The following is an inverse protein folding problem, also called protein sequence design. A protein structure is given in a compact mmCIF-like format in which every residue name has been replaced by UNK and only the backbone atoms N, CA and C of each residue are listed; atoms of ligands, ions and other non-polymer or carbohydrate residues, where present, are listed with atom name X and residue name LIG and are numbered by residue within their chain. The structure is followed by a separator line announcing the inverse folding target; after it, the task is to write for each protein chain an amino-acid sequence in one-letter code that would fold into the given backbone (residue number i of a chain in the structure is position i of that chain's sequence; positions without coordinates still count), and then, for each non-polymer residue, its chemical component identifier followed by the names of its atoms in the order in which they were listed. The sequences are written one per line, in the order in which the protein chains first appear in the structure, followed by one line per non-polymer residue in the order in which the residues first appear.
data_IF_535154923634
#
_entry.id   IF_535154923634
#
_cell.length_a   1.000
_cell.length_b   1.000
_cell.length_c   1.000
_cell.angle_alpha   90.00
_cell.angle_beta   90.00
_cell.angle_gamma   90.00
#
_symmetry.space_group_name_H-M   'P 1'
#
loop_
_entity.id
_entity.type
_entity.pdbx_description
1 polymer ?
#
# COMPACT_ATOMS: atom_id res chain seq x y z
N UNK A 1 -28.08 20.87 -3.35
CA UNK A 1 -27.97 20.44 -4.21
C UNK A 1 -26.21 20.95 -4.74
N UNK A 2 -25.68 21.36 -4.28
CA UNK A 2 -24.31 22.57 -4.25
C UNK A 2 -23.34 21.96 -3.61
N UNK A 3 -23.60 21.11 -2.51
CA UNK A 3 -22.39 20.89 -1.96
C UNK A 3 -22.08 19.39 -1.35
N UNK A 4 -22.50 18.66 -2.12
CA UNK A 4 -21.99 17.48 -2.66
C UNK A 4 -20.56 17.49 -3.30
N UNK A 5 -20.68 18.29 -4.62
CA UNK A 5 -19.33 17.81 -4.81
C UNK A 5 -18.36 19.10 -4.69
N UNK A 6 -18.03 19.39 -3.43
CA UNK A 6 -16.97 20.39 -2.58
C UNK A 6 -15.71 19.25 -2.67
N UNK A 7 -14.91 19.04 -3.45
CA UNK A 7 -13.22 18.26 -2.89
C UNK A 7 -12.94 19.41 -2.35
N UNK A 8 -12.77 19.54 -1.25
CA UNK A 8 -12.27 20.08 -0.29
C UNK A 8 -10.89 20.24 -0.36
N UNK A 9 -9.97 20.06 -0.96
CA UNK A 9 -8.70 20.43 -1.35
C UNK A 9 -8.45 20.04 -2.69
N UNK A 10 -8.69 20.92 -3.59
CA UNK A 10 -8.65 20.82 -5.16
C UNK A 10 -7.22 20.78 -5.17
N UNK A 11 -6.01 21.40 -4.55
CA UNK A 11 -4.53 21.10 -5.07
C UNK A 11 -4.19 19.23 -4.96
N UNK A 12 -4.72 18.66 -3.74
CA UNK A 12 -4.62 17.26 -3.15
C UNK A 12 -5.38 16.13 -4.82
N UNK A 13 -6.33 16.84 -4.75
CA UNK A 13 -7.22 16.27 -5.83
C UNK A 13 -6.14 16.29 -7.38
N UNK A 14 -6.42 17.46 -7.68
CA UNK A 14 -5.68 17.69 -8.76
C UNK A 14 -4.19 16.74 -8.96
N UNK A 15 -2.81 16.88 -7.88
CA UNK A 15 -1.70 15.80 -8.09
C UNK A 15 -2.20 14.20 -7.94
N UNK A 16 -3.38 13.84 -7.50
CA UNK A 16 -4.14 11.89 -7.13
C UNK A 16 -4.06 12.21 -9.02
N UNK A 17 -4.49 12.85 -9.57
CA UNK A 17 -5.37 13.49 -10.57
C UNK A 17 -4.15 12.89 -11.66
N UNK A 18 -3.19 13.82 -11.85
CA UNK A 18 -1.83 13.89 -12.37
C UNK A 18 -1.47 12.60 -12.31
N UNK A 19 -1.25 12.12 -11.40
CA UNK A 19 -0.19 11.11 -11.02
C UNK A 19 -1.06 9.42 -11.69
N UNK A 20 -2.27 9.43 -11.30
CA UNK A 20 -3.28 8.52 -11.68
C UNK A 20 -2.82 8.42 -13.50
N UNK A 21 -3.07 9.40 -14.02
CA UNK A 21 -3.28 9.66 -15.53
C UNK A 21 -1.84 9.31 -16.04
N UNK A 22 -0.76 9.91 -15.35
CA UNK A 22 0.35 9.74 -16.18
C UNK A 22 0.90 8.23 -15.77
N UNK A 23 0.14 7.34 -14.71
CA UNK A 23 0.49 6.08 -14.59
C UNK A 23 -0.51 5.15 -15.62
N UNK A 24 -1.43 5.90 -16.38
CA UNK A 24 -2.08 4.55 -17.07
C UNK A 24 -1.28 5.00 -18.77
N UNK A 25 -0.68 6.55 -18.72
CA UNK A 25 0.79 6.66 -19.67
C UNK A 25 1.73 5.63 -19.60
N UNK A 26 2.54 5.52 -18.39
CA UNK A 26 3.31 4.27 -18.53
C UNK A 26 3.17 3.08 -18.26
N UNK A 27 1.89 2.86 -18.08
CA UNK A 27 1.37 1.43 -17.97
C UNK A 27 1.19 1.06 -19.98
N UNK A 28 0.76 1.96 -20.58
CA UNK A 28 0.87 1.69 -21.96
C UNK A 28 2.09 1.03 -22.30
N UNK A 29 3.30 2.04 -21.68
CA UNK A 29 4.56 2.01 -22.42
C UNK A 29 5.11 0.49 -21.74
N UNK A 30 4.86 0.21 -20.20
CA UNK A 30 5.31 -0.91 -19.85
C UNK A 30 4.60 -2.41 -20.02
N UNK A 31 3.12 -2.34 -20.48
CA UNK A 31 2.91 -3.21 -21.38
C UNK A 31 2.70 -3.90 -23.14
N UNK A 32 3.83 -3.10 -23.57
CA UNK A 32 4.23 -2.97 -25.12
C UNK A 32 2.96 -2.56 -25.80
N UNK A 33 2.48 -1.36 -25.55
CA UNK A 33 1.47 -0.72 -25.90
C UNK A 33 -0.20 -1.34 -26.10
N UNK A 34 -0.56 -2.41 -25.67
CA UNK A 34 -1.59 -3.01 -24.84
C UNK A 34 -2.41 -2.07 -24.33
N UNK A 35 -3.30 -1.72 -25.53
CA UNK A 35 -4.90 -0.71 -25.28
C UNK A 35 -5.62 -1.38 -24.55
N UNK A 36 -5.86 -3.05 -24.67
CA UNK A 36 -7.21 -3.43 -23.49
C UNK A 36 -6.82 -3.77 -22.36
N UNK A 37 -5.11 -3.50 -21.83
CA UNK A 37 -4.97 -3.44 -20.82
C UNK A 37 -5.21 -2.06 -19.80
N UNK A 38 -4.89 -1.25 -21.05
CA UNK A 38 -4.77 0.51 -20.42
C UNK A 38 -6.63 0.68 -19.83
N UNK A 39 -7.27 0.35 -20.97
CA UNK A 39 -8.81 0.74 -21.21
C UNK A 39 -9.16 -0.32 -19.93
N UNK A 40 -8.76 -1.30 -19.34
CA UNK A 40 -9.42 -1.88 -18.43
C UNK A 40 -8.93 -1.24 -17.41
N UNK A 41 -7.86 -0.77 -17.42
CA UNK A 41 -6.98 0.22 -15.78
C UNK A 41 -7.76 1.47 -16.15
N UNK A 42 -8.06 1.83 -16.81
CA UNK A 42 -8.83 3.44 -17.25
C UNK A 42 -10.16 3.51 -16.62
N UNK A 43 -11.20 2.03 -16.75
CA UNK A 43 -11.88 1.50 -16.43
C UNK A 43 -12.02 2.01 -14.85
N UNK A 44 -11.22 0.79 -14.42
CA UNK A 44 -11.15 0.48 -13.23
C UNK A 44 -10.33 2.01 -12.18
N UNK A 45 -9.80 2.95 -12.93
CA UNK A 45 -9.61 4.32 -12.00
C UNK A 45 -10.61 5.10 -12.02
N UNK A 46 -11.57 5.02 -13.51
CA UNK A 46 -12.50 5.63 -13.05
C UNK A 46 -13.98 5.75 -12.30
N UNK A 47 -13.55 4.46 -11.96
CA UNK A 47 -14.82 3.53 -10.78
C UNK A 47 -14.38 4.26 -9.34
N UNK A 48 -12.40 4.25 -9.23
CA UNK A 48 -12.36 4.73 -8.30
C UNK A 48 -11.99 5.82 -7.46
N UNK A 49 -11.95 6.43 -8.73
CA UNK A 49 -12.49 8.09 -8.46
C UNK A 49 -13.76 8.52 -7.63
N UNK A 50 -15.11 7.85 -8.46
CA UNK A 50 -16.53 7.56 -7.99
C UNK A 50 -16.57 7.26 -6.49
N UNK A 51 -15.99 6.29 -6.71
CA UNK A 51 -15.92 5.84 -5.06
C UNK A 51 -15.13 6.42 -3.85
N UNK A 52 -14.07 7.31 -4.20
CA UNK A 52 -13.35 7.93 -3.82
C UNK A 52 -14.55 9.40 -3.46
N UNK A 53 -14.96 9.74 -4.31
CA UNK A 53 -15.96 11.13 -4.26
C UNK A 53 -17.38 10.64 -3.34
N UNK A 54 -17.77 9.74 -3.10
CA UNK A 54 -18.62 8.52 -2.69
C UNK A 54 -18.29 8.68 -0.94
N UNK A 55 -17.19 8.06 -0.86
CA UNK A 55 -16.68 8.05 1.10
C UNK A 55 -16.32 9.29 1.41
N UNK A 56 -15.77 10.22 0.48
CA UNK A 56 -15.11 11.79 0.81
C UNK A 56 -16.82 12.55 1.23
N UNK A 57 -18.18 12.01 0.59
CA UNK A 57 -19.23 12.40 1.15
C UNK A 57 -19.42 12.01 2.59
N UNK A 58 -19.39 10.66 2.91
CA UNK A 58 -19.50 10.21 4.29
C UNK A 58 -18.83 11.07 5.76
N UNK A 59 -19.81 10.89 6.66
CA UNK A 59 -19.72 12.33 7.56
C UNK A 59 -18.77 11.26 8.47
N UNK A 60 -17.01 11.50 8.80
CA UNK A 60 -16.08 10.89 9.48
C UNK A 60 -16.97 10.29 10.97
N UNK A 61 -17.86 10.70 11.79
CA UNK A 61 -18.15 10.39 13.06
C UNK A 61 -19.40 8.83 12.18
N UNK A 62 -20.09 9.25 11.37
CA UNK A 62 -20.72 8.16 10.73
C UNK A 62 -19.83 6.74 10.17
N UNK A 63 -18.62 7.30 9.95
CA UNK A 63 -17.43 6.43 9.21
C UNK A 63 -16.85 5.46 10.52
N UNK A 64 -16.53 6.44 11.92
CA UNK A 64 -16.21 5.84 13.38
C UNK A 64 -17.26 5.02 14.11
N UNK A 65 -18.32 4.77 13.76
CA UNK A 65 -19.40 4.46 14.23
C UNK A 65 -19.46 2.62 13.48
N UNK A 66 -19.53 3.05 12.08
CA UNK A 66 -19.25 1.91 11.07
C UNK A 66 -17.91 1.07 11.32
N UNK A 67 -16.97 1.58 11.99
CA UNK A 67 -15.17 0.68 11.89
C UNK A 67 -15.68 -0.64 12.14
N UNK A 68 -15.56 -0.93 13.58
CA UNK A 68 -16.09 -2.27 13.93
C UNK A 68 -16.63 -3.27 12.99
N UNK A 69 -17.80 -2.63 12.61
CA UNK A 69 -18.58 -3.14 11.33
C UNK A 69 -18.27 -3.62 10.13
N UNK A 70 -17.19 -2.79 9.99
CA UNK A 70 -15.76 -2.94 8.46
C UNK A 70 -15.10 -4.00 8.48
N UNK A 71 -14.79 -3.63 9.87
CA UNK A 71 -13.49 -4.33 10.30
C UNK A 71 -13.71 -5.93 10.30
N UNK A 72 -14.76 -6.44 11.08
CA UNK A 72 -15.62 -7.38 10.89
C UNK A 72 -15.87 -8.38 10.14
N UNK A 73 -16.47 -7.26 9.13
CA UNK A 73 -16.68 -8.00 7.85
C UNK A 73 -15.58 -8.52 6.51
N UNK A 74 -14.42 -7.84 6.87
CA UNK A 74 -13.44 -7.54 6.57
C UNK A 74 -12.65 -9.35 7.30
N UNK A 75 -12.32 -9.33 7.71
CA UNK A 75 -12.41 -10.40 8.86
C UNK A 75 -12.93 -11.95 8.09
N UNK A 76 -14.36 -11.32 8.29
CA UNK A 76 -15.40 -12.88 7.37
C UNK A 76 -14.76 -12.80 6.29
N UNK A 77 -15.09 -11.65 5.04
CA UNK A 77 -14.31 -12.22 3.84
C UNK A 77 -13.04 -12.93 3.83
N UNK A 78 -12.16 -12.32 4.86
CA UNK A 78 -10.92 -12.96 4.47
C UNK A 78 -11.04 -14.62 5.13
N UNK A 79 -11.66 -14.80 5.98
CA UNK A 79 -12.03 -16.60 6.37
C UNK A 79 -12.64 -16.83 5.37
N UNK A 80 -13.67 -15.83 4.15
CA UNK A 80 -13.96 -17.22 3.57
C UNK A 80 -13.45 -17.20 2.04
N UNK A 81 -12.13 -16.18 1.81
CA UNK A 81 -11.19 -16.55 1.06
C UNK A 81 -10.53 -17.68 1.04
N UNK A 82 -10.32 -17.54 2.19
CA UNK A 82 -9.35 -18.79 2.66
C UNK A 82 -9.63 -20.53 2.08
N UNK A 83 -11.22 -20.43 2.36
CA UNK A 83 -11.99 -21.75 1.95
C UNK A 83 -12.58 -22.04 0.31
N UNK A 84 -13.17 -20.32 -0.21
CA UNK A 84 -13.49 -20.67 -1.42
C UNK A 84 -12.55 -19.31 -2.08
N UNK A 85 -11.55 -19.04 -1.93
CA UNK A 85 -10.72 -18.24 -2.58
C UNK A 85 -10.36 -19.03 -4.01
N UNK A 86 -10.49 -18.15 -5.17
CA UNK A 86 -9.95 -18.35 -6.29
C UNK A 86 -8.30 -18.66 -6.27
N UNK A 87 -7.88 -19.72 -6.75
CA UNK A 87 -6.46 -20.10 -6.58
C UNK A 87 -5.47 -19.48 -7.90
N UNK A 88 -4.88 -18.51 -7.11
CA UNK A 88 -3.61 -18.06 -8.39
C UNK A 88 -1.90 -17.97 -7.78
N UNK A 89 -1.54 -18.59 -8.29
CA UNK A 89 -0.35 -18.74 -7.89
C UNK A 89 0.08 -19.46 -6.87
N UNK A 90 -0.85 -21.04 -7.01
CA UNK A 90 -1.03 -21.83 -5.82
C UNK A 90 -1.59 -21.61 -4.13
N UNK A 91 -2.17 -20.08 -4.25
CA UNK A 91 -2.53 -19.54 -3.35
C UNK A 91 -4.17 -18.97 -3.67
N UNK A 92 -5.10 -18.61 -2.40
CA UNK A 92 -6.85 -18.61 -2.53
C UNK A 92 -6.10 -17.59 -2.12
N UNK A 93 -6.13 -16.36 -2.80
CA UNK A 93 -6.10 -14.99 -2.25
C UNK A 93 -7.17 -14.02 -2.42
N UNK A 94 -8.19 -14.17 -3.89
CA UNK A 94 -8.71 -13.28 -4.43
C UNK A 94 -10.28 -13.98 -4.57
N UNK A 95 -11.33 -12.82 -4.37
CA UNK A 95 -12.70 -13.30 -4.35
C UNK A 95 -13.11 -12.69 -5.82
N UNK A 96 -13.52 -13.07 -6.60
CA UNK A 96 -14.33 -12.63 -8.27
C UNK A 96 -15.32 -11.79 -7.63
N UNK A 97 -15.70 -10.86 -7.61
CA UNK A 97 -16.70 -10.36 -7.43
C UNK A 97 -17.33 -9.64 -9.28
N UNK A 98 -18.59 -9.74 -9.56
CA UNK A 98 -18.61 -9.29 -11.01
C UNK A 98 -18.13 -9.00 -11.96
N UNK A 99 -17.30 -10.20 -12.01
CA UNK A 99 -15.66 -9.97 -12.51
C UNK A 99 -14.56 -9.04 -12.31
N UNK A 100 -15.02 -8.55 -10.98
CA UNK A 100 -13.60 -7.75 -10.22
C UNK A 100 -13.20 -9.52 -9.43
N UNK A 101 -11.62 -8.73 -9.42
CA UNK A 101 -10.75 -9.46 -8.58
C UNK A 101 -10.43 -8.65 -7.47
N UNK A 102 -11.01 -9.00 -6.05
CA UNK A 102 -10.99 -8.43 -4.90
C UNK A 102 -9.84 -9.42 -4.28
N UNK A 103 -8.59 -8.53 -3.35
CA UNK A 103 -8.32 -9.25 -2.72
C UNK A 103 -8.59 -7.93 -1.64
N UNK A 104 -9.18 -8.91 -0.35
CA UNK A 104 -9.55 -8.55 0.97
C UNK A 104 -7.86 -7.97 1.67
N UNK A 105 -7.05 -8.50 1.78
CA UNK A 105 -6.11 -8.03 2.55
C UNK A 105 -5.79 -6.52 2.02
N UNK A 106 -6.01 -6.41 1.00
CA UNK A 106 -5.38 -4.72 0.38
C UNK A 106 -6.18 -3.92 1.52
N UNK A 107 -7.67 -3.51 1.42
CA UNK A 107 -8.38 -3.23 2.52
C UNK A 107 -7.84 -3.27 3.69
N UNK A 108 -7.14 -4.34 4.04
CA UNK A 108 -7.08 -4.45 5.60
C UNK A 108 -5.62 -3.43 6.16
N UNK A 109 -5.03 -3.01 4.93
CA UNK A 109 -4.43 -1.79 5.58
C UNK A 109 -4.73 -0.61 5.89
N UNK A 110 -5.88 -0.12 5.35
CA UNK A 110 -6.82 0.89 5.76
C UNK A 110 -7.67 0.32 6.81
N UNK A 111 -8.55 -0.42 7.27
CA UNK A 111 -8.90 -0.96 7.95
C UNK A 111 -8.86 -1.49 9.79
N UNK A 112 -7.68 -1.62 9.51
CA UNK A 112 -7.13 -2.04 10.73
C UNK A 112 -5.94 -0.70 11.21
N UNK A 113 -5.54 -0.08 10.58
CA UNK A 113 -5.54 1.68 11.41
C UNK A 113 -6.81 2.35 11.73
N UNK A 114 -7.70 2.08 10.73
CA UNK A 114 -9.41 2.39 11.04
C UNK A 114 -9.70 1.97 12.75
N UNK A 115 -9.67 0.78 12.53
CA UNK A 115 -9.97 -0.23 13.77
C UNK A 115 -9.64 0.27 14.84
N UNK A 116 -7.96 0.40 14.86
CA UNK A 116 -6.79 1.20 16.07
C UNK A 116 -7.68 2.50 16.40
N UNK A 117 -7.31 3.07 15.94
CA UNK A 117 -7.96 4.62 15.58
C UNK A 117 -9.44 4.48 16.11
N UNK A 118 -10.53 3.91 15.48
CA UNK A 118 -11.32 3.36 16.32
C UNK A 118 -11.37 3.50 18.20
N UNK A 119 -10.29 2.94 18.76
CA UNK A 119 -10.53 1.61 19.96
C UNK A 119 -9.69 2.74 20.82
N UNK A 120 -8.33 3.29 20.21
CA UNK A 120 -7.78 4.31 21.04
C UNK A 120 -8.80 6.12 21.08
N UNK A 121 -9.61 5.83 20.50
CA UNK A 121 -10.41 6.86 20.68
C UNK A 121 -11.96 7.26 21.96
N UNK A 122 -11.87 5.62 22.24
CA UNK A 122 -13.14 5.20 22.94
C UNK A 122 -12.59 5.55 24.41
N UNK A 123 -11.38 5.86 24.99
CA UNK A 123 -10.94 6.92 26.17
C UNK A 123 -9.88 7.87 25.95
N UNK A 124 -9.84 8.62 26.86
CA UNK A 124 -9.48 10.28 26.56
C UNK A 124 -8.34 10.15 27.61
N UNK A 125 -7.64 8.74 28.10
CA UNK A 125 -5.96 8.90 27.89
C UNK A 125 -5.32 8.83 26.92
N UNK A 126 -4.45 9.58 27.14
CA UNK A 126 -3.22 10.21 26.41
C UNK A 126 -2.43 9.49 26.37
N UNK A 127 -2.17 8.21 27.53
CA UNK A 127 -0.96 7.52 27.18
C UNK A 127 -1.45 5.81 27.13
N UNK A 128 -1.03 5.23 26.18
CA UNK A 128 -1.25 3.90 25.51
C UNK A 128 -0.74 2.63 26.72
N UNK A 129 -1.75 2.52 27.68
CA UNK A 129 -1.77 1.55 28.66
C UNK A 129 -1.00 0.07 28.31
N UNK A 130 -0.58 -0.37 28.50
CA UNK A 130 -0.07 -2.10 28.52
C UNK A 130 -1.66 -2.82 28.53
N UNK A 131 -2.76 -3.27 28.75
CA UNK A 131 -3.68 -3.80 28.70
C UNK A 131 -4.46 -3.26 26.79
N UNK A 132 -3.80 -1.87 26.74
CA UNK A 132 -4.72 -1.02 25.44
C UNK A 132 -3.73 -1.83 24.07
N UNK A 133 -2.13 -1.92 24.66
CA UNK A 133 -1.43 -1.99 23.34
C UNK A 133 -1.87 -3.66 23.30
N UNK A 134 -2.02 -4.30 23.97
CA UNK A 134 -2.33 -6.04 24.12
C UNK A 134 -3.55 -6.00 23.33
N UNK A 135 -4.40 -5.46 23.35
CA UNK A 135 -5.73 -5.41 22.35
C UNK A 135 -5.62 -5.12 21.19
N UNK A 136 -4.63 -3.58 21.49
CA UNK A 136 -3.96 -3.24 19.76
C UNK A 136 -3.56 -4.40 19.09
N UNK A 137 -2.75 -5.37 19.19
CA UNK A 137 -2.15 -6.57 18.96
C UNK A 137 -3.03 -7.58 18.20
N UNK A 138 -4.21 -7.46 19.25
CA UNK A 138 -5.22 -8.56 18.56
C UNK A 138 -5.80 -8.00 17.52
N UNK A 139 -6.02 -6.92 17.41
CA UNK A 139 -6.54 -6.45 15.96
C UNK A 139 -5.50 -6.46 15.13
N UNK A 140 -4.35 -6.65 14.95
CA UNK A 140 -3.02 -6.40 14.21
C UNK A 140 -3.27 -7.54 13.56
N UNK A 141 -2.72 -9.05 15.04
CA UNK A 141 -2.54 -10.02 14.25
C UNK A 141 -3.52 -11.08 14.14
N UNK A 142 -5.13 -10.90 14.16
CA UNK A 142 -6.26 -11.54 13.61
C UNK A 142 -6.34 -11.29 12.50
N UNK A 143 -6.40 -10.15 11.50
CA UNK A 143 -6.10 -10.30 9.89
C UNK A 143 -4.92 -11.19 9.65
N UNK A 144 -3.42 -10.92 10.55
CA UNK A 144 -2.55 -11.34 9.90
C UNK A 144 -2.96 -12.94 9.70
N UNK A 145 -3.30 -13.58 11.12
CA UNK A 145 -3.11 -14.82 11.07
C UNK A 145 -4.04 -15.59 10.14
N UNK A 146 -4.78 -15.35 8.99
CA UNK A 146 -5.71 -15.59 7.99
C UNK A 146 -4.82 -14.78 6.79
N UNK A 147 -3.98 -14.28 6.93
CA UNK A 147 -3.03 -13.95 5.98
C UNK A 147 -1.81 -15.02 5.68
N UNK A 148 -1.44 -15.02 6.76
CA UNK A 148 -0.16 -15.92 6.69
C UNK A 148 -0.80 -17.45 5.93
N UNK A 149 -1.87 -17.89 5.93
CA UNK A 149 -2.26 -18.85 6.01
C UNK A 149 -3.28 -19.05 4.72
N UNK A 150 -3.20 -18.26 3.91
CA UNK A 150 -2.46 -17.73 2.34
C UNK A 150 -1.50 -17.97 1.77
N UNK A 151 -0.58 -18.38 2.51
CA UNK A 151 0.89 -18.03 1.88
C UNK A 151 1.21 -16.53 1.81
N UNK A 152 1.04 -15.68 2.12
CA UNK A 152 1.36 -14.05 1.97
C UNK A 152 1.96 -13.20 3.05
N UNK A 153 3.22 -13.13 3.22
CA UNK A 153 4.03 -12.71 4.03
C UNK A 153 4.07 -11.62 3.91
N UNK A 154 4.37 -11.02 2.45
CA UNK A 154 4.47 -9.85 2.08
C UNK A 154 3.77 -8.87 2.84
N UNK A 155 2.31 -9.22 2.87
CA UNK A 155 1.38 -8.36 2.86
C UNK A 155 0.72 -8.55 4.30
N UNK A 156 1.03 -9.47 5.36
CA UNK A 156 1.08 -9.77 6.58
C UNK A 156 1.71 -8.65 7.38
N UNK A 157 3.29 -8.43 6.42
CA UNK A 157 4.53 -7.51 7.23
C UNK A 157 4.10 -6.51 6.42
N UNK A 158 3.45 -5.95 5.85
CA UNK A 158 2.62 -4.19 5.50
C UNK A 158 1.69 -4.11 6.83
N UNK A 159 0.41 -5.48 7.26
CA UNK A 159 -0.68 -5.22 7.54
C UNK A 159 0.12 -4.53 9.45
N UNK A 160 0.82 -5.77 9.37
CA UNK A 160 2.09 -5.40 10.51
C UNK A 160 2.67 -4.35 11.13
N UNK A 161 3.06 -3.73 10.06
CA UNK A 161 3.35 -2.20 9.76
C UNK A 161 2.54 -1.15 10.52
N UNK A 162 1.75 -0.88 9.44
CA UNK A 162 0.44 -0.25 9.23
C UNK A 162 -0.23 -0.23 10.98
N UNK A 163 -0.55 -1.23 11.30
CA UNK A 163 -0.89 -1.17 12.80
C UNK A 163 0.05 -0.74 13.44
N UNK A 164 1.53 -0.82 13.66
CA UNK A 164 2.68 -0.68 14.31
C UNK A 164 2.94 0.78 14.03
N UNK A 165 2.46 1.81 12.93
CA UNK A 165 2.57 2.85 12.79
C UNK A 165 1.88 3.75 13.62
N UNK A 166 0.62 2.77 13.35
CA UNK A 166 -1.16 3.43 14.03
C UNK A 166 -0.93 3.82 15.13
N UNK A 167 -0.45 2.69 16.25
CA UNK A 167 0.03 2.54 17.68
C UNK A 167 1.10 3.49 17.93
N UNK A 168 2.11 3.54 17.28
CA UNK A 168 3.21 4.62 17.69
C UNK A 168 2.46 6.12 17.42
N UNK A 169 1.55 6.46 15.91
CA UNK A 169 0.97 7.81 16.20
C UNK A 169 -0.37 8.27 17.14
N UNK A 170 -0.95 6.82 17.89
CA UNK A 170 -1.29 6.75 19.28
C UNK A 170 -1.07 7.33 20.43
N UNK A 171 0.66 7.60 20.74
CA UNK A 171 1.17 7.80 22.05
C UNK A 171 1.40 6.92 22.36
N UNK A 172 2.10 5.86 22.29
CA UNK A 172 3.29 4.57 22.69
C UNK A 172 4.27 5.73 24.24
N UNK A 173 3.93 4.98 25.11
CA UNK A 173 5.27 5.00 26.10
C UNK A 173 6.17 4.12 25.25
N UNK A 174 8.00 5.32 25.41
CA UNK A 174 8.77 4.90 24.95
C UNK A 174 9.40 3.75 25.65
N UNK A 175 9.29 3.21 26.58
CA UNK A 175 9.09 2.28 27.49
C UNK A 175 8.83 0.76 26.86
N UNK A 176 7.75 1.16 26.16
CA UNK A 176 7.16 0.03 25.21
C UNK A 176 7.69 -0.14 23.69
N UNK A 177 8.42 0.77 23.19
CA UNK A 177 8.86 0.61 22.05
C UNK A 177 10.24 -0.12 22.26
N UNK A 178 11.29 -0.11 23.35
CA UNK A 178 12.24 -0.20 23.76
C UNK A 178 11.77 -1.81 24.12
N UNK A 179 10.75 -2.46 24.40
CA UNK A 179 10.36 -3.70 24.64
C UNK A 179 10.35 -4.39 23.74
N UNK A 180 9.42 -4.18 22.49
CA UNK A 180 8.71 -4.31 21.65
C UNK A 180 10.33 -4.28 20.21
N UNK A 181 11.02 -3.47 20.80
CA UNK A 181 12.27 -3.64 19.73
C UNK A 181 13.19 -4.55 20.30
N UNK A 182 13.23 -4.89 21.47
CA UNK A 182 14.21 -6.37 21.75
C UNK A 182 13.47 -7.43 21.99
N UNK A 183 12.19 -7.32 22.13
CA UNK A 183 11.58 -8.67 21.26
C UNK A 183 11.32 -8.89 20.08
N UNK A 184 11.55 -8.12 18.77
CA UNK A 184 12.07 -8.57 17.84
C UNK A 184 13.05 -8.70 17.58
N UNK A 185 14.31 -8.34 17.97
CA UNK A 185 15.91 -8.86 17.82
C UNK A 185 15.62 -9.79 18.12
N UNK A 186 15.41 -10.49 19.29
CA UNK A 186 15.29 -11.86 19.70
C UNK A 186 14.42 -12.66 19.25
N UNK A 187 13.34 -12.63 18.38
CA UNK A 187 12.13 -12.93 17.76
C UNK A 187 12.76 -13.52 16.64
N UNK A 188 13.70 -12.71 16.11
CA UNK A 188 14.08 -12.48 14.87
C UNK A 188 14.66 -14.05 14.25
N UNK A 189 15.72 -14.03 15.25
CA UNK A 189 16.84 -15.85 14.46
C UNK A 189 15.68 -16.79 14.80
N UNK A 190 14.81 -16.86 15.92
CA UNK A 190 13.29 -17.65 16.18
C UNK A 190 12.74 -17.67 14.79
N UNK A 191 12.29 -16.96 14.05
CA UNK A 191 11.63 -16.84 13.10
C UNK A 191 12.13 -17.68 11.91
N UNK A 192 13.99 -16.97 12.42
CA UNK A 192 14.27 -17.29 10.51
C UNK A 192 14.68 -18.80 10.47
N UNK A 193 14.91 -19.78 12.04
CA UNK A 193 14.89 -21.03 11.96
C UNK A 193 14.00 -21.85 11.64
N UNK A 194 12.58 -21.55 12.35
CA UNK A 194 11.40 -22.40 12.52
C UNK A 194 10.47 -21.52 11.63
N UNK A 195 10.23 -20.57 11.65
CA UNK A 195 8.86 -20.25 11.15
C UNK A 195 8.77 -19.70 9.49
N UNK A 196 9.82 -19.41 8.76
CA UNK A 196 10.15 -18.84 7.40
C UNK A 196 10.36 -20.19 6.73
N UNK A 197 9.36 -20.25 5.29
CA UNK A 197 9.18 -21.24 4.78
C UNK A 197 10.57 -21.05 3.56
N UNK A 198 11.10 -21.96 3.04
CA UNK A 198 12.14 -21.89 2.41
C UNK A 198 11.84 -21.18 1.04
N UNK A 199 11.07 -20.56 0.80
CA UNK A 199 10.52 -19.59 -0.30
C UNK A 199 10.90 -18.61 0.06
N UNK A 200 10.72 -18.15 0.95
CA UNK A 200 10.57 -16.30 2.01
C UNK A 200 11.82 -16.55 2.61
N UNK A 201 12.73 -17.49 3.12
CA UNK A 201 14.47 -17.50 3.20
C UNK A 201 14.91 -16.93 1.87
N UNK A 202 14.81 -17.84 0.93
CA UNK A 202 15.21 -17.61 -0.45
C UNK A 202 15.02 -15.86 -0.96
N UNK A 203 13.84 -15.18 -0.86
CA UNK A 203 13.71 -14.05 -1.14
C UNK A 203 14.78 -13.19 -0.51
N UNK A 204 15.04 -13.40 0.67
CA UNK A 204 15.85 -12.54 1.98
C UNK A 204 17.52 -12.73 1.27
N UNK A 205 17.36 -13.87 1.15
CA UNK A 205 19.02 -14.15 0.63
C UNK A 205 19.33 -13.55 -0.83
N UNK A 206 18.77 -14.06 -1.97
CA UNK A 206 18.10 -13.43 -3.46
C UNK A 206 18.35 -11.96 -3.34
N UNK A 207 17.97 -10.99 -2.02
CA UNK A 207 18.54 -9.64 -1.78
C UNK A 207 19.71 -9.29 -1.64
N UNK A 208 20.30 -9.97 -1.02
CA UNK A 208 21.86 -9.89 -1.15
C UNK A 208 22.61 -10.17 -2.02
N UNK A 209 22.53 -11.14 -2.07
CA UNK A 209 22.78 -12.73 -3.46
C UNK A 209 22.26 -12.71 -4.44
N UNK A 210 22.03 -11.72 -5.43
CA UNK A 210 20.87 -11.72 -6.69
C UNK A 210 21.05 -12.93 -7.74
N UNK A 211 22.46 -13.41 -7.68
CA UNK A 211 23.18 -14.59 -8.61
C UNK A 211 22.65 -15.68 -7.97
N UNK A 212 22.36 -16.30 -6.40
CA UNK A 212 22.16 -17.31 -5.79
C UNK A 212 21.44 -17.98 -6.89
N UNK A 213 19.85 -16.89 -7.31
CA UNK A 213 18.55 -17.51 -7.85
C UNK A 213 18.31 -16.27 -9.35
N UNK A 214 19.22 -17.15 -10.27
CA UNK A 214 19.03 -16.56 -11.82
C UNK A 214 18.02 -16.79 -12.61
N UNK A 215 17.12 -17.45 -12.01
CA UNK A 215 15.81 -17.80 -12.89
C UNK A 215 14.54 -17.47 -12.05
N UNK A 216 14.84 -17.42 -10.54
CA UNK A 216 13.52 -16.18 -10.33
C UNK A 216 13.72 -15.36 -9.43
N UNK A 217 13.21 -14.55 -8.51
CA UNK A 217 13.55 -13.42 -7.97
C UNK A 217 14.77 -12.43 -7.96
N UNK A 218 15.76 -13.79 -7.79
CA UNK A 218 17.23 -12.71 -8.02
C UNK A 218 17.06 -11.94 -9.69
N UNK A 219 16.15 -13.13 -10.39
CA UNK A 219 16.40 -11.93 -11.63
C UNK A 219 15.77 -11.21 -12.11
N UNK A 220 14.47 -11.08 -11.71
CA UNK A 220 13.72 -9.79 -10.94
C UNK A 220 14.22 -8.78 -10.51
N UNK A 221 15.21 -9.33 -9.36
CA UNK A 221 16.37 -7.81 -8.91
C UNK A 221 17.22 -7.35 -9.58
N UNK A 222 18.13 -8.46 -10.61
CA UNK A 222 19.08 -7.86 -11.17
C UNK A 222 18.15 -7.06 -12.53
N UNK A 223 17.60 -7.18 -13.27
CA UNK A 223 16.88 -6.42 -14.51
C UNK A 223 16.28 -4.87 -14.03
N UNK A 224 15.72 -5.26 -12.24
CA UNK A 224 15.15 -4.13 -12.34
C UNK A 224 16.20 -3.18 -12.32
N UNK A 225 17.74 -3.44 -11.46
CA UNK A 225 18.51 -2.80 -11.24
C UNK A 225 19.43 -2.40 -12.26
N UNK A 226 19.69 -2.93 -13.39
CA UNK A 226 19.84 -2.98 -14.89
C UNK A 226 19.23 -1.60 -15.65
N UNK A 227 17.62 -1.88 -15.38
CA UNK A 227 16.98 -0.64 -15.62
C UNK A 227 16.73 0.93 -15.48
N UNK A 228 16.64 0.92 -14.23
CA UNK A 228 16.80 1.75 -13.05
C UNK A 228 18.09 2.21 -13.90
N UNK A 229 19.50 1.55 -13.74
CA UNK A 229 20.77 2.47 -13.88
C UNK A 229 20.96 2.55 -15.35
N UNK A 230 20.21 2.06 -15.90
CA UNK A 230 20.36 2.46 -17.65
C UNK A 230 19.48 4.01 -17.96
N UNK A 231 18.92 4.19 -17.40
CA UNK A 231 18.00 5.06 -17.60
C UNK A 231 18.73 6.73 -17.52
N UNK A 232 19.87 6.83 -16.89
CA UNK A 232 21.05 7.80 -16.67
C UNK A 232 20.06 8.98 -16.05
N UNK A 233 20.82 10.36 -16.80
CA UNK A 233 20.11 11.91 -15.94
C UNK A 233 18.58 11.50 -16.63
N UNK A 234 18.86 11.40 -18.18
CA UNK A 234 17.57 12.07 -18.80
C UNK A 234 17.05 11.16 -19.27
N UNK A 235 16.69 9.92 -18.96
CA UNK A 235 15.96 8.45 -19.09
C UNK A 235 16.10 8.16 -20.66
N UNK A 236 15.61 7.01 -21.44
CA UNK A 236 16.00 6.88 -23.01
C UNK A 236 14.73 6.86 -24.00
N UNK A 237 13.81 8.25 -23.18
CA UNK A 237 12.34 8.32 -23.56
C UNK A 237 11.76 7.49 -23.66
N UNK A 238 10.36 7.79 -23.64
CA UNK A 238 9.22 7.26 -23.78
C UNK A 238 8.78 5.91 -24.72
N UNK A 239 8.70 5.04 -24.50
CA UNK A 239 8.19 3.68 -25.19
C UNK A 239 9.88 3.33 -25.60
N UNK A 240 11.36 3.43 -25.25
CA UNK A 240 12.50 3.44 -25.35
C UNK A 240 13.09 2.39 -24.63
N UNK A 241 11.95 1.93 -23.48
CA UNK A 241 12.82 1.39 -22.31
C UNK A 241 12.91 0.20 -23.18
N UNK A 242 14.26 -0.35 -22.99
CA UNK A 242 15.07 -1.60 -23.87
C UNK A 242 14.63 -2.97 -22.38
N UNK A 243 14.75 -2.55 -21.18
CA UNK A 243 14.60 -3.86 -20.63
C UNK A 243 12.97 -4.01 -20.03
N UNK A 244 12.24 -3.01 -20.30
CA UNK A 244 10.27 -3.12 -20.62
C UNK A 244 9.83 -3.78 -21.95
N UNK A 245 10.92 -3.48 -23.02
CA UNK A 245 10.18 -3.41 -24.44
C UNK A 245 10.56 -5.02 -25.00
N UNK A 246 11.75 -5.58 -24.21
CA UNK A 246 12.38 -6.43 -24.64
C UNK A 246 11.61 -7.56 -23.51
N UNK A 247 10.96 -7.46 -22.62
CA UNK A 247 10.26 -8.52 -21.68
C UNK A 247 11.15 -8.87 -20.81
N UNK A 248 12.37 -8.39 -20.23
CA UNK A 248 13.17 -8.84 -19.47
C UNK A 248 13.32 -8.73 -17.96
N UNK A 249 11.76 -7.71 -17.99
CA UNK A 249 11.58 -7.54 -16.67
C UNK A 249 10.20 -8.07 -16.62
N UNK A 250 9.80 -8.85 -16.03
CA UNK A 250 8.57 -9.48 -15.34
C UNK A 250 8.02 -8.71 -14.29
N UNK A 251 6.62 -8.87 -14.32
CA UNK A 251 6.04 -8.26 -13.68
C UNK A 251 5.62 -6.51 -13.57
N UNK A 252 6.26 -5.96 -14.50
CA UNK A 252 6.79 -4.50 -15.13
C UNK A 252 5.64 -3.57 -14.93
N UNK A 253 4.36 -4.35 -14.96
CA UNK A 253 3.23 -3.14 -15.06
C UNK A 253 2.88 -2.98 -13.82
N UNK A 254 2.73 -4.14 -12.57
CA UNK A 254 2.63 -4.01 -11.33
C UNK A 254 4.00 -3.50 -10.42
N UNK A 255 4.67 -4.52 -9.71
CA UNK A 255 6.12 -4.42 -9.00
C UNK A 255 7.03 -3.82 -9.14
N UNK A 256 7.05 -3.85 -10.77
CA UNK A 256 8.47 -3.30 -11.07
C UNK A 256 8.13 -1.92 -11.94
N UNK A 257 6.66 -1.22 -11.63
CA UNK A 257 6.53 -0.02 -12.44
C UNK A 257 7.40 0.78 -12.36
N UNK A 258 8.61 1.34 -11.29
CA UNK A 258 9.00 2.20 -10.77
C UNK A 258 10.27 2.29 -11.71
N UNK A 259 10.86 0.83 -11.89
CA UNK A 259 11.78 0.53 -12.70
C UNK A 259 11.78 0.84 -14.54
N UNK A 260 10.80 0.59 -14.41
CA UNK A 260 10.31 1.27 -16.22
C UNK A 260 10.10 2.70 -16.44
N UNK A 261 9.87 3.05 -15.29
CA UNK A 261 9.66 4.45 -15.15
C UNK A 261 10.85 5.43 -15.11
N UNK A 262 11.88 4.39 -14.49
CA UNK A 262 13.20 5.34 -14.03
C UNK A 262 14.04 4.66 -15.51
N UNK A 263 13.91 4.03 -16.29
CA UNK A 263 14.73 3.45 -17.41
C UNK A 263 14.33 4.28 -18.68
N UNK A 264 13.05 5.03 -18.63
CA UNK A 264 12.46 6.30 -19.88
C UNK A 264 12.47 7.19 -19.09
N UNK A 265 12.26 7.53 -17.69
CA UNK A 265 12.61 9.22 -17.93
C UNK A 265 14.14 9.50 -17.05
N UNK A 266 14.74 8.38 -16.39
CA UNK A 266 15.85 8.80 -16.05
C UNK A 266 15.52 9.58 -14.60
N UNK A 267 16.56 9.74 -14.26
CA UNK A 267 16.96 10.70 -12.92
C UNK A 267 16.10 11.57 -12.75
N UNK A 268 15.90 12.56 -13.58
CA UNK A 268 14.96 13.56 -13.98
C UNK A 268 13.74 13.19 -13.56
N UNK A 269 13.15 12.39 -14.03
CA UNK A 269 11.87 11.98 -14.32
C UNK A 269 11.82 11.75 -12.80
N UNK A 270 12.39 10.70 -12.12
CA UNK A 270 12.30 10.08 -10.66
C UNK A 270 11.91 12.14 -9.92
N UNK A 271 13.30 12.21 -9.69
CA UNK A 271 12.76 13.49 -9.21
C UNK A 271 11.56 14.53 -9.05
N UNK A 272 10.84 14.54 -10.48
CA UNK A 272 9.38 15.20 -10.42
C UNK A 272 8.48 14.12 -9.92
N UNK A 273 8.39 12.72 -10.23
CA UNK A 273 7.67 12.03 -9.29
C UNK A 273 7.75 12.05 -7.75
N UNK A 274 8.86 12.07 -7.48
CA UNK A 274 8.71 12.06 -5.87
C UNK A 274 8.66 13.68 -5.49
N UNK A 275 9.05 14.23 -6.24
CA UNK A 275 8.37 15.59 -5.94
C UNK A 275 6.62 16.02 -6.14
N UNK A 276 5.86 15.09 -6.79
CA UNK A 276 4.51 14.63 -7.05
C UNK A 276 3.95 14.14 -5.96
N UNK A 277 4.57 13.18 -5.33
CA UNK A 277 4.12 12.21 -4.01
C UNK A 277 4.90 12.99 -2.67
N UNK A 278 5.36 13.93 -2.79
CA UNK A 278 5.82 15.18 -1.77
C UNK A 278 4.64 16.07 -1.58
N UNK A 279 4.11 16.52 -2.36
CA UNK A 279 2.86 17.54 -2.66
C UNK A 279 1.67 17.14 -2.39
N UNK A 280 1.32 15.54 -2.33
CA UNK A 280 0.41 14.85 -2.28
C UNK A 280 0.52 14.72 -0.68
N UNK A 281 1.84 14.19 0.15
CA UNK A 281 2.33 13.80 1.36
C UNK A 281 2.02 15.18 2.19
N UNK A 282 2.42 16.83 1.71
CA UNK A 282 2.30 17.22 2.35
C UNK A 282 0.84 18.07 2.86
N UNK A 283 0.15 17.77 1.66
CA UNK A 283 -1.74 18.05 1.69
C UNK A 283 -2.23 17.20 2.54
N UNK A 284 -1.79 16.01 2.66
CA UNK A 284 -2.43 14.46 3.47
C UNK A 284 -1.76 15.01 5.47
N UNK A 285 -0.59 15.35 5.21
CA UNK A 285 0.28 15.71 6.55
C UNK A 285 -0.82 17.32 7.42
N UNK A 286 -0.92 18.45 6.06
CA UNK A 286 -1.79 19.46 6.36
C UNK A 286 -3.25 19.07 7.10
N UNK A 287 -3.40 18.36 6.09
CA UNK A 287 -5.12 18.02 6.78
C UNK A 287 -5.13 17.79 7.67
N UNK A 288 -4.50 16.39 8.09
CA UNK A 288 -4.09 15.49 9.70
C UNK A 288 -4.10 16.53 10.74
N UNK A 289 -3.23 17.78 10.64
CA UNK A 289 -2.89 18.99 11.55
C UNK A 289 -3.98 19.75 12.03
N UNK A 290 -4.64 19.73 10.74
CA UNK A 290 -6.17 20.64 11.21
C UNK A 290 -7.13 19.63 11.73
N UNK A 291 -7.20 18.46 12.09
CA UNK A 291 -8.60 17.57 12.17
C UNK A 291 -8.61 17.81 13.58
N UNK A 292 -9.56 17.87 13.79
CA UNK A 292 -10.49 18.81 15.41
C UNK A 292 -10.71 16.94 16.28
N UNK A 293 -11.06 15.99 15.54
CA UNK A 293 -11.10 14.74 16.32
C UNK A 293 -10.13 14.13 16.39
N UNK A 294 -9.78 13.38 17.55
CA UNK A 294 -8.49 12.33 18.10
C UNK A 294 -8.39 11.18 16.63
N UNK A 295 -9.93 10.78 16.62
CA UNK A 295 -10.36 9.32 15.63
C UNK A 295 -9.49 10.02 14.14
N UNK A 296 -10.13 11.41 13.57
CA UNK A 296 -9.81 11.60 12.88
C UNK A 296 -8.11 12.00 12.52
N UNK A 297 -7.81 12.69 13.21
CA UNK A 297 -6.28 13.24 13.33
C UNK A 297 -5.42 11.35 13.27
N UNK A 298 -5.81 10.81 13.87
CA UNK A 298 -5.36 9.51 13.91
C UNK A 298 -5.53 8.33 13.45
N UNK A 299 -6.58 8.54 11.98
CA UNK A 299 -6.70 7.82 11.22
C UNK A 299 -5.97 8.58 9.57
N UNK A 300 -6.44 9.83 9.84
CA UNK A 300 -5.50 10.42 8.58
C UNK A 300 -4.24 10.32 8.67
N UNK A 301 -3.39 10.89 10.04
CA UNK A 301 -2.55 10.55 9.67
C UNK A 301 -1.31 8.98 9.77
N UNK A 302 -2.11 8.15 10.04
CA UNK A 302 -1.71 6.39 9.43
C UNK A 302 -2.22 6.24 7.99
N UNK A 303 -3.34 6.60 7.77
CA UNK A 303 -3.28 6.61 6.43
C UNK A 303 -2.25 7.63 5.55
N UNK A 304 -1.68 8.39 5.81
CA UNK A 304 -0.92 9.60 5.80
C UNK A 304 0.93 8.53 5.32
N UNK A 305 0.88 8.12 6.77
CA UNK A 305 2.40 7.01 6.75
C UNK A 305 2.41 6.04 6.45
N UNK A 306 0.92 5.03 5.86
CA UNK A 306 1.22 4.24 5.53
C UNK A 306 1.12 4.20 3.55
N UNK A 307 0.81 5.07 2.55
CA UNK A 307 0.96 5.88 1.83
C UNK A 307 2.45 6.10 1.68
N UNK A 308 3.10 6.69 2.61
CA UNK A 308 4.49 6.87 2.65
C UNK A 308 5.63 5.72 2.43
N UNK A 309 5.13 4.79 3.54
CA UNK A 309 5.50 3.22 3.34
C UNK A 309 5.60 3.09 2.42
N UNK A 310 4.42 2.53 1.46
CA UNK A 310 4.18 1.96 0.01
C UNK A 310 4.87 2.22 -0.69
N UNK A 311 4.93 3.92 -0.99
CA UNK A 311 6.07 4.32 -1.99
C UNK A 311 7.46 3.82 -1.82
N UNK A 312 8.01 3.93 -0.03
CA UNK A 312 9.11 3.60 -0.14
C UNK A 312 9.59 1.89 -0.09
N UNK A 313 8.88 1.37 0.12
CA UNK A 313 8.69 -0.06 -0.23
C UNK A 313 8.88 -0.41 -1.90
N UNK A 314 7.91 -0.09 -2.35
CA UNK A 314 7.99 -0.34 -4.22
C UNK A 314 9.20 0.25 -4.68
N UNK A 315 9.69 1.47 -4.13
CA UNK A 315 11.16 2.07 -4.90
C UNK A 315 11.88 1.01 -4.17
N UNK A 316 12.08 0.85 -3.01
CA UNK A 316 13.22 0.69 -2.44
C UNK A 316 13.11 -1.47 -3.04
N UNK A 317 12.51 -1.99 -3.40
CA UNK A 317 12.41 -3.12 -4.00
C UNK A 317 12.74 -3.04 -5.24
N UNK A 318 12.39 -1.88 -6.02
CA UNK A 318 12.65 -1.78 -7.61
C UNK A 318 14.05 -1.30 -7.43
N UNK A 319 14.71 -0.92 -6.58
CA UNK A 319 16.20 -0.62 -6.74
C UNK A 319 16.86 -1.50 -5.91
N UNK A 320 16.27 -2.35 -4.78
CA UNK A 320 16.98 -3.99 -4.56
C UNK A 320 17.27 -3.45 -3.30
N UNK A 321 17.18 -2.66 -3.10
CA UNK A 321 17.00 -2.25 -1.10
C UNK A 321 16.73 -3.13 -0.49
N UNK A 322 15.56 -3.37 -0.46
CA UNK A 322 14.33 -4.92 0.01
C UNK A 322 14.00 -5.67 -0.56
N UNK A 323 13.50 -6.72 -0.26
CA UNK A 323 13.58 -8.43 -0.83
C UNK A 323 12.24 -8.10 -1.24
N UNK A 324 11.47 -8.59 -2.36
CA UNK A 324 10.44 -8.46 -3.69
C UNK A 324 9.20 -9.12 -2.73
N UNK A 325 8.65 -8.68 -2.10
CA UNK A 325 7.27 -8.50 -1.35
C UNK A 325 5.90 -8.29 -2.32
N UNK A 326 5.72 -7.58 -3.39
CA UNK A 326 4.83 -7.74 -3.70
C UNK A 326 4.22 -6.27 -3.67
N UNK A 327 4.50 -5.49 -3.56
CA UNK A 327 4.05 -4.21 -3.19
C UNK A 327 3.80 -3.25 -4.80
N UNK A 328 2.40 -2.79 -5.06
CA UNK A 328 2.34 -1.56 -5.99
C UNK A 328 2.63 -0.41 -5.77
N UNK A 329 3.40 0.21 -6.36
CA UNK A 329 3.13 1.64 -6.48
C UNK A 329 2.24 2.79 -6.39
N UNK A 330 1.60 3.25 -5.29
CA UNK A 330 0.30 4.25 -5.12
C UNK A 330 0.29 5.06 -6.38
N UNK A 331 -1.07 4.93 -7.46
CA UNK A 331 -1.65 5.87 -7.88
C UNK A 331 -0.75 5.50 -9.30
N UNK A 332 0.83 4.94 -9.62
CA UNK A 332 1.17 4.21 -10.54
C UNK A 332 1.02 3.08 -11.15
N UNK A 333 0.69 1.96 -10.29
CA UNK A 333 0.93 0.54 -10.93
C UNK A 333 -0.19 -0.15 -11.71
N UNK A 334 -0.21 -1.03 -12.31
CA UNK A 334 -1.30 -1.80 -12.67
C UNK A 334 -1.78 -2.04 -11.44
N UNK A 335 -3.39 -2.56 -10.91
CA UNK A 335 -3.88 -3.17 -9.73
C UNK A 335 -5.36 -2.85 -9.76
N UNK A 336 -5.78 -3.55 -10.04
CA UNK A 336 -7.47 -3.64 -9.02
C UNK A 336 -8.20 -3.29 -7.38
N UNK A 337 -7.28 -4.19 -6.70
CA UNK A 337 -7.85 -4.11 -5.17
C UNK A 337 -6.81 -2.83 -4.34
N UNK A 338 -5.55 -2.98 -4.88
CA UNK A 338 -4.91 -1.84 -4.29
C UNK A 338 -4.88 -0.55 -4.95
N UNK A 339 -5.72 -0.29 -6.06
CA UNK A 339 -5.93 0.65 -6.93
C UNK A 339 -7.36 1.22 -5.76
N UNK A 340 -8.27 0.69 -5.46
CA UNK A 340 -9.32 0.65 -4.38
C UNK A 340 -9.37 0.84 -3.47
N UNK A 341 -7.97 0.53 -2.53
CA UNK A 341 -7.81 0.36 -0.89
C UNK A 341 -6.99 1.74 -1.28
N UNK A 342 -6.12 2.36 -1.83
CA UNK A 342 -5.64 4.23 -2.27
C UNK A 342 -6.75 4.76 -2.18
N UNK A 343 -7.43 4.39 -3.06
CA UNK A 343 -8.55 5.57 -3.20
C UNK A 343 -10.03 5.59 -2.01
N UNK A 344 -9.68 4.66 -1.51
CA UNK A 344 -10.53 4.26 -0.32
C UNK A 344 -9.98 5.33 0.55
N UNK A 345 -8.52 5.02 0.67
CA UNK A 345 -7.86 6.31 1.94
C UNK A 345 -8.04 7.66 1.30
N UNK A 346 -7.85 8.18 -0.14
CA UNK A 346 -8.09 9.50 -0.10
C UNK A 346 -9.16 9.92 0.22
N UNK A 347 -10.54 9.41 0.10
CA UNK A 347 -11.46 9.37 0.13
C UNK A 347 -11.93 9.15 1.77
N UNK A 348 -11.46 9.16 2.47
CA UNK A 348 -11.52 8.95 4.17
C UNK A 348 -10.21 10.70 4.27
N UNK A 349 -9.75 10.85 3.56
CA UNK A 349 -8.56 12.08 4.01
C UNK A 349 -9.58 13.13 3.47
N UNK A 350 -10.02 13.20 2.50
CA UNK A 350 -11.59 14.18 1.79
C UNK A 350 -12.14 14.37 2.94
N UNK A 351 -12.63 13.46 3.28
CA UNK A 351 -14.20 13.31 4.35
C UNK A 351 -13.12 14.25 5.83
N UNK A 352 -12.14 13.25 6.07
CA UNK A 352 -11.70 14.64 7.86
C UNK A 352 -11.54 15.84 7.48
N UNK A 353 -10.99 16.53 6.14
CA UNK A 353 -10.78 17.87 5.42
C UNK A 353 -12.03 18.52 5.33
N UNK A 354 -13.02 17.98 4.85
CA UNK A 354 -14.50 18.33 4.89
C UNK A 354 -14.94 19.12 6.30
N UNK A 355 -14.68 18.98 6.90
CA UNK A 355 -15.36 18.95 8.46
C UNK A 355 -14.54 20.15 9.75
N UNK A 356 -13.57 20.36 8.83
CA UNK A 356 -12.58 21.62 9.33
C UNK A 356 -12.25 22.55 9.12
#
# INVERSE_FOLDING_TARGET
MNKILSISDSVLFVFIMLVSLFGLALLYSATNQDVDIVIRQGSRLLFCFILMIIVSSIEINKLKQLTPYIYIICLIFLAITLFWGHDSKGAKRWIIVMGFSLQVSEILKITVPMMLAWYFSLSDDKDISLKKLIFSFLIIFAPIFFVIKQPDLGTSLIILLCGTITIFLGGIRKKYIAYLSGLLIVFMPVMWKFLLLPYQKQRIITMFDPASDPLGSGYHIMQSKIAVGSGGFFGKGFLNGTQSQLEFLPERGTDFIFAVFAEEFGFIGILILLLFYMVIIIRCVYITSKAKNYFSKMLSGSITAILILLIITNISMAVGVLPVVGVTLPLLSLGGSSLISIFLAFGIIFSVNRRN
#
